data_IF_488110338016
#
_entry.id   IF_488110338016
#
_cell.length_a   1.000
_cell.length_b   1.000
_cell.length_c   1.000
_cell.angle_alpha   90.00
_cell.angle_beta   90.00
_cell.angle_gamma   90.00
#
_symmetry.space_group_name_H-M   'P 1'
#
loop_
_entity.id
_entity.type
_entity.pdbx_description
1 polymer ?
#
# COMPACT_ATOMS: atom_id res chain seq x y z
N UNK A 1 -11.15 -48.95 -47.33
CA UNK A 1 -12.16 -48.46 -46.36
C UNK A 1 -11.72 -48.27 -44.94
N UNK A 2 -11.65 -47.68 -44.29
CA UNK A 2 -11.78 -46.08 -44.18
C UNK A 2 -11.08 -45.20 -42.83
N UNK A 3 -10.61 -44.44 -42.74
CA UNK A 3 -9.79 -43.45 -42.36
C UNK A 3 -10.73 -42.63 -40.91
N UNK A 4 -10.29 -42.24 -39.48
CA UNK A 4 -10.39 -41.98 -38.49
C UNK A 4 -11.31 -40.77 -37.98
N UNK A 5 -12.54 -40.00 -37.20
CA UNK A 5 -12.58 -39.13 -37.24
C UNK A 5 -12.03 -38.39 -35.59
N UNK A 6 -11.60 -37.37 -36.34
CA UNK A 6 -10.39 -36.06 -35.57
C UNK A 6 -12.02 -35.14 -34.45
N UNK A 7 -11.80 -35.25 -33.23
CA UNK A 7 -12.31 -34.43 -32.68
C UNK A 7 -12.31 -32.85 -33.07
N UNK A 8 -12.79 -32.42 -33.90
CA UNK A 8 -12.97 -30.56 -33.61
C UNK A 8 -13.43 -30.20 -32.85
N UNK A 9 -12.85 -29.06 -31.92
CA UNK A 9 -13.62 -27.78 -31.13
C UNK A 9 -12.69 -26.48 -31.65
N UNK A 10 -13.51 -25.88 -32.21
CA UNK A 10 -13.70 -24.32 -32.87
C UNK A 10 -13.08 -23.72 -31.50
N UNK A 11 -12.18 -22.76 -31.98
CA UNK A 11 -11.88 -21.23 -30.97
C UNK A 11 -11.79 -20.28 -32.58
N UNK A 12 -12.77 -19.51 -32.88
CA UNK A 12 -13.08 -18.63 -33.93
C UNK A 12 -12.07 -17.89 -33.54
N UNK A 13 -10.52 -17.73 -34.69
CA UNK A 13 -9.99 -16.44 -34.56
C UNK A 13 -10.45 -15.66 -35.78
N UNK A 14 -10.94 -14.32 -35.33
CA UNK A 14 -11.42 -13.68 -35.86
C UNK A 14 -10.30 -12.17 -36.08
N UNK A 15 -10.01 -12.00 -37.34
CA UNK A 15 -8.55 -11.38 -38.30
C UNK A 15 -8.68 -9.91 -38.15
N UNK A 16 -7.53 -9.47 -38.73
CA UNK A 16 -6.92 -8.16 -38.64
C UNK A 16 -7.86 -6.96 -38.15
N UNK A 17 -6.77 -6.86 -37.11
CA UNK A 17 -6.59 -5.25 -36.58
C UNK A 17 -5.12 -4.55 -37.02
N UNK A 18 -4.45 -4.78 -38.15
CA UNK A 18 -3.52 -3.84 -38.30
C UNK A 18 -2.23 -3.60 -37.68
N UNK A 19 -1.06 -3.88 -38.06
CA UNK A 19 0.18 -3.41 -38.01
C UNK A 19 0.70 -2.32 -37.57
N UNK A 20 1.01 -1.81 -36.72
CA UNK A 20 2.44 -0.71 -36.04
C UNK A 20 2.15 0.01 -35.35
N UNK A 21 3.27 1.06 -34.71
CA UNK A 21 5.03 0.36 -34.13
C UNK A 21 4.95 0.65 -32.89
N UNK A 22 5.75 0.25 -31.87
CA UNK A 22 6.71 0.53 -31.02
C UNK A 22 6.18 1.78 -30.32
N UNK A 23 5.60 1.97 -28.85
CA UNK A 23 5.65 2.69 -27.90
C UNK A 23 6.19 1.93 -26.89
N UNK A 24 7.27 2.02 -26.04
CA UNK A 24 8.04 1.46 -25.34
C UNK A 24 7.26 2.00 -23.89
N UNK A 25 6.27 2.03 -23.03
CA UNK A 25 6.24 2.18 -21.33
C UNK A 25 5.77 0.87 -20.71
N UNK A 26 6.27 -0.13 -19.77
CA UNK A 26 5.56 -0.61 -19.21
C UNK A 26 4.66 -0.33 -18.25
N UNK A 27 3.36 -0.54 -18.32
CA UNK A 27 2.56 -0.22 -16.92
C UNK A 27 2.02 -1.53 -17.04
N UNK A 28 2.85 -2.19 -15.95
CA UNK A 28 2.38 -3.93 -15.53
C UNK A 28 1.16 -3.74 -14.54
N UNK A 29 -0.29 -4.19 -15.35
CA UNK A 29 -1.45 -4.24 -14.20
C UNK A 29 -0.62 -5.51 -13.47
N UNK A 30 -0.72 -5.02 -11.93
CA UNK A 30 -0.45 -6.03 -10.77
C UNK A 30 -1.66 -6.11 -10.24
N UNK A 31 -2.85 -6.62 -10.75
CA UNK A 31 -3.97 -7.12 -10.04
C UNK A 31 -3.46 -8.28 -8.73
N UNK A 32 -3.36 -7.72 -7.67
CA UNK A 32 -3.05 -8.23 -6.61
C UNK A 32 -4.60 -8.18 -5.59
N UNK A 33 -4.81 -9.49 -5.26
CA UNK A 33 -6.33 -9.43 -5.04
C UNK A 33 -6.39 -8.60 -3.56
N UNK A 34 -6.87 -8.12 -3.30
CA UNK A 34 -7.81 -7.47 -1.86
C UNK A 34 -8.13 -8.47 -1.55
N UNK A 35 -7.76 -8.62 -0.46
CA UNK A 35 -8.58 -9.37 0.74
C UNK A 35 -8.94 -7.77 1.69
N UNK A 36 -10.26 -7.53 0.82
CA UNK A 36 -11.02 -6.11 1.84
C UNK A 36 -11.56 -6.49 3.18
N UNK A 37 -10.72 -6.30 4.21
CA UNK A 37 -11.11 -5.90 5.28
C UNK A 37 -12.09 -4.05 5.11
N UNK A 38 -13.53 -4.71 5.45
CA UNK A 38 -14.24 -3.26 5.00
C UNK A 38 -14.52 -2.14 5.88
N UNK A 39 -13.05 -1.83 6.31
CA UNK A 39 -12.69 -0.49 7.13
C UNK A 39 -12.36 0.52 5.97
N UNK A 40 -13.46 2.02 6.25
CA UNK A 40 -12.92 3.24 5.36
C UNK A 40 -11.45 3.44 5.49
N UNK A 41 -10.69 2.55 4.83
CA UNK A 41 -8.76 2.98 4.59
C UNK A 41 -8.67 4.29 4.40
N UNK A 42 -7.81 4.91 5.30
CA UNK A 42 -7.30 6.00 5.38
C UNK A 42 -6.81 6.40 3.81
N UNK A 43 -6.36 7.25 3.77
CA UNK A 43 -6.29 7.48 2.20
C UNK A 43 -4.75 7.44 1.99
N UNK A 44 -3.57 7.49 1.05
CA UNK A 44 -2.68 6.84 0.78
C UNK A 44 -1.52 7.87 1.40
N UNK A 45 -1.87 9.06 1.02
CA UNK A 45 -1.64 10.73 0.74
C UNK A 45 -1.39 10.83 2.57
N UNK A 46 -2.82 10.47 3.27
CA UNK A 46 -2.50 10.76 4.75
C UNK A 46 -1.48 9.92 5.85
N UNK A 47 -1.57 8.59 5.27
CA UNK A 47 -0.60 7.48 5.65
C UNK A 47 0.98 8.28 5.67
N UNK A 48 1.31 8.53 4.27
CA UNK A 48 2.48 9.15 3.90
C UNK A 48 2.37 10.36 4.78
N UNK A 49 1.92 11.07 4.74
CA UNK A 49 2.14 12.35 5.89
C UNK A 49 2.51 11.98 7.46
N UNK A 50 1.63 10.80 7.87
CA UNK A 50 1.72 10.55 9.54
C UNK A 50 3.15 10.32 9.56
N UNK A 51 3.05 9.04 8.05
CA UNK A 51 4.79 8.81 8.24
C UNK A 51 5.89 9.23 8.28
N UNK A 52 5.69 10.42 7.06
CA UNK A 52 7.15 11.61 6.99
C UNK A 52 7.08 12.00 8.42
N UNK A 53 6.11 12.42 9.27
CA UNK A 53 6.09 12.87 10.48
C UNK A 53 7.06 12.19 11.50
N UNK A 54 6.57 10.99 11.54
CA UNK A 54 7.46 10.07 12.66
C UNK A 54 8.56 10.11 12.18
N UNK A 55 9.13 10.02 10.59
CA UNK A 55 10.60 10.12 10.60
C UNK A 55 11.37 11.15 10.41
N UNK A 56 10.87 12.48 10.63
CA UNK A 56 10.94 13.81 10.90
C UNK A 56 11.21 14.01 12.12
N UNK A 57 10.41 13.48 13.28
CA UNK A 57 10.95 14.12 14.44
C UNK A 57 11.63 12.59 14.99
N UNK A 58 11.33 11.71 14.26
CA UNK A 58 12.53 10.50 15.13
C UNK A 58 14.22 11.48 14.85
N UNK A 59 14.40 11.91 13.47
CA UNK A 59 15.71 12.30 12.78
C UNK A 59 16.12 13.35 14.19
N UNK A 60 14.77 14.65 14.48
CA UNK A 60 14.90 15.67 15.04
C UNK A 60 15.70 15.43 16.33
N UNK A 61 14.82 14.59 16.85
CA UNK A 61 14.62 14.38 18.71
C UNK A 61 16.40 13.37 19.06
N UNK A 62 16.40 12.34 17.74
CA UNK A 62 17.32 11.53 17.97
C UNK A 62 16.74 10.33 19.01
N UNK A 63 15.51 9.87 18.99
CA UNK A 63 14.81 9.03 19.77
C UNK A 63 15.22 7.76 19.40
N UNK A 64 16.43 6.73 20.01
CA UNK A 64 17.75 6.18 19.28
C UNK A 64 16.65 4.41 18.12
N UNK A 65 17.90 3.61 18.18
CA UNK A 65 17.12 2.77 17.67
C UNK A 65 15.98 1.60 18.73
N UNK A 66 16.20 2.09 19.48
CA UNK A 66 14.76 1.33 20.94
C UNK A 66 13.99 2.42 20.83
N UNK A 67 13.98 3.50 21.09
CA UNK A 67 12.69 4.36 20.84
C UNK A 67 11.94 4.50 20.27
N UNK A 68 10.64 4.48 20.04
CA UNK A 68 9.47 5.29 18.90
C UNK A 68 9.73 6.27 19.15
N UNK A 69 9.18 7.42 18.21
CA UNK A 69 7.95 8.38 18.18
C UNK A 69 7.18 8.29 19.30
N UNK A 70 7.09 8.96 20.23
CA UNK A 70 5.42 9.02 21.24
C UNK A 70 4.36 9.64 20.46
N UNK A 71 3.16 9.05 20.59
CA UNK A 71 2.03 9.16 20.22
C UNK A 71 1.89 10.85 20.45
N UNK A 72 1.68 11.04 21.70
CA UNK A 72 2.06 12.63 21.71
C UNK A 72 2.71 13.77 20.83
N UNK A 73 3.54 13.21 20.56
CA UNK A 73 4.59 14.08 19.87
C UNK A 73 3.88 14.11 18.08
N UNK A 74 3.02 13.06 17.95
CA UNK A 74 2.56 12.94 16.23
C UNK A 74 1.51 13.17 16.17
N UNK A 75 0.76 13.23 17.23
CA UNK A 75 -0.48 14.31 17.73
C UNK A 75 -0.17 16.11 17.52
N UNK A 76 0.88 15.98 18.32
CA UNK A 76 1.37 17.66 18.81
C UNK A 76 1.87 17.97 16.95
N UNK A 77 2.45 17.20 16.56
CA UNK A 77 2.96 17.68 15.17
C UNK A 77 1.56 18.18 13.98
N UNK A 78 0.58 16.93 14.01
CA UNK A 78 -0.48 16.72 12.92
C UNK A 78 -2.12 17.73 13.74
N UNK A 79 -1.54 18.94 13.73
CA UNK A 79 -2.83 19.58 14.62
C UNK A 79 -3.90 19.22 13.24
N UNK A 80 -4.46 18.69 12.49
CA UNK A 80 -5.42 19.16 11.45
C UNK A 80 -6.59 17.09 11.56
N UNK A 81 -6.14 16.34 12.77
CA UNK A 81 -6.40 15.33 12.69
C UNK A 81 -6.80 14.73 14.39
N UNK A 82 -8.43 14.51 14.51
CA UNK A 82 -8.40 14.21 15.88
C UNK A 82 -7.60 13.07 16.62
N UNK A 83 -7.83 12.78 17.78
CA UNK A 83 -6.81 11.79 18.42
C UNK A 83 -7.17 10.28 17.96
N UNK A 84 -8.50 10.54 17.87
CA UNK A 84 -9.37 8.84 17.77
C UNK A 84 -8.53 8.41 16.02
N UNK A 85 -9.02 9.05 15.08
CA UNK A 85 -8.49 9.14 13.64
C UNK A 85 -7.16 8.91 13.73
N UNK A 86 -6.24 9.35 14.29
CA UNK A 86 -4.54 9.45 14.29
C UNK A 86 -4.38 8.13 14.83
N UNK A 87 -4.87 7.40 15.61
CA UNK A 87 -5.03 5.93 16.37
C UNK A 87 -5.38 5.49 15.17
N UNK A 88 -6.12 5.24 14.98
CA UNK A 88 -7.06 4.71 13.40
C UNK A 88 -5.65 4.76 12.45
N UNK A 89 -5.32 5.12 12.03
CA UNK A 89 -4.26 5.73 10.93
C UNK A 89 -2.94 4.94 11.56
N UNK A 90 -2.64 5.31 12.58
CA UNK A 90 -2.01 4.43 13.19
C UNK A 90 -1.78 3.07 12.90
N UNK A 91 -2.65 2.37 13.53
CA UNK A 91 -3.12 1.25 13.38
C UNK A 91 -3.15 0.32 11.51
N UNK A 92 -3.75 1.39 11.32
CA UNK A 92 -4.24 0.86 9.74
C UNK A 92 -2.07 0.96 9.24
N UNK A 93 -1.72 1.92 9.42
CA UNK A 93 -0.38 2.03 8.87
C UNK A 93 0.64 0.70 9.74
N UNK A 94 0.37 0.27 11.17
CA UNK A 94 0.96 -0.70 11.33
C UNK A 94 0.07 -2.33 10.16
N UNK A 95 -0.68 -2.18 10.29
CA UNK A 95 -1.36 -3.47 9.49
C UNK A 95 -0.57 -3.33 8.32
N UNK A 96 -0.38 -2.79 7.52
CA UNK A 96 0.04 -2.52 6.32
C UNK A 96 1.78 -2.53 6.32
N UNK A 97 2.42 -2.75 7.27
CA UNK A 97 3.77 -2.97 7.54
C UNK A 97 4.38 -1.65 6.69
N UNK A 98 3.88 -0.49 6.98
CA UNK A 98 4.68 1.05 6.70
C UNK A 98 5.22 1.34 8.22
N UNK A 99 4.84 0.95 9.44
CA UNK A 99 5.42 1.52 10.48
C UNK A 99 5.06 0.22 11.59
N UNK A 100 6.03 0.37 12.99
CA UNK A 100 5.46 -1.01 13.75
C UNK A 100 5.52 -0.35 15.09
N UNK A 101 5.11 -0.59 16.32
CA UNK A 101 5.25 -0.21 17.42
C UNK A 101 6.11 -0.37 18.34
N UNK A 102 7.43 0.15 18.68
CA UNK A 102 8.52 -0.52 19.74
C UNK A 102 7.98 -0.47 21.00
N UNK A 103 7.18 0.19 21.40
CA UNK A 103 7.00 0.41 22.96
C UNK A 103 4.84 0.61 22.98
N UNK A 104 4.21 0.76 24.42
CA UNK A 104 3.17 1.07 24.36
C UNK A 104 3.21 3.09 23.54
N UNK A 105 2.13 3.31 22.78
CA UNK A 105 2.20 4.27 22.24
C UNK A 105 3.17 4.72 21.50
N UNK A 106 4.32 4.56 21.21
CA UNK A 106 5.47 4.66 20.43
C UNK A 106 5.81 3.75 19.16
N UNK A 107 5.90 4.80 18.02
CA UNK A 107 5.89 4.24 16.90
C UNK A 107 7.31 4.81 15.97
N UNK A 108 7.61 3.57 15.46
CA UNK A 108 8.54 3.81 13.90
C UNK A 108 8.66 3.24 12.89
N UNK A 109 9.27 4.17 11.87
CA UNK A 109 8.64 3.83 10.45
C UNK A 109 9.86 2.57 10.19
N UNK A 110 9.29 1.59 9.19
CA UNK A 110 10.12 0.74 8.81
C UNK A 110 10.87 1.06 7.74
N UNK A 111 11.33 2.35 7.71
CA UNK A 111 12.16 2.44 6.44
C UNK A 111 13.65 2.09 6.50
#
# INVERSE_FOLDING_TARGET
MLAPPLSRQNHKIDAQAILSPVITRQVKPTTKTQSESISPKTSSALKAKVGAVIRSEAASKGYGDEEGVPFERILARIKDIPESRLRDILTEMGDSGMIYSARDNEFMSLN
#
